data_IF_592343808697
#
_entry.id   IF_592343808697
#
_cell.length_a   1.000
_cell.length_b   1.000
_cell.length_c   1.000
_cell.angle_alpha   90.00
_cell.angle_beta   90.00
_cell.angle_gamma   90.00
#
_symmetry.space_group_name_H-M   'P 1'
#
loop_
_entity.id
_entity.type
_entity.pdbx_description
1 polymer ?
#
# COMPACT_ATOMS: atom_id res chain seq x y z
N UNK A 1 -2.46 -25.93 64.83
CA UNK A 1 -3.27 -25.32 63.38
C UNK A 1 -2.39 -24.25 62.52
N UNK A 2 -2.07 -25.22 61.35
CA UNK A 2 -1.14 -24.47 60.79
C UNK A 2 -1.95 -24.42 59.34
N UNK A 3 -2.57 -23.03 59.18
CA UNK A 3 -3.49 -22.50 58.13
C UNK A 3 -2.61 -22.10 57.30
N UNK A 4 -2.54 -23.56 56.04
CA UNK A 4 -1.95 -22.55 54.54
C UNK A 4 -2.56 -21.65 54.02
N UNK A 5 -2.78 -20.30 53.90
CA UNK A 5 -3.10 -19.68 53.09
C UNK A 5 -2.57 -19.70 52.06
N UNK A 6 -3.78 -19.81 50.88
CA UNK A 6 -3.66 -19.83 49.49
C UNK A 6 -2.83 -18.45 49.31
N UNK A 7 -2.37 -18.14 48.13
CA UNK A 7 -1.69 -16.95 47.53
C UNK A 7 -2.55 -16.29 46.55
N UNK A 8 -3.15 -14.96 46.55
CA UNK A 8 -4.04 -14.22 46.54
C UNK A 8 -4.88 -14.59 45.01
N UNK A 9 -5.59 -14.70 44.75
CA UNK A 9 -6.20 -14.48 43.61
C UNK A 9 -6.24 -13.34 42.68
N UNK A 10 -5.15 -13.55 42.13
CA UNK A 10 -5.07 -12.03 40.81
C UNK A 10 -6.55 -11.91 40.18
N UNK A 11 -7.34 -11.30 40.61
CA UNK A 11 -8.59 -10.46 39.83
C UNK A 11 -8.16 -9.71 38.59
N UNK A 12 -9.00 -10.29 37.36
CA UNK A 12 -8.77 -10.20 36.26
C UNK A 12 -9.94 -9.24 36.10
N UNK A 13 -9.47 -7.88 35.71
CA UNK A 13 -10.96 -6.87 35.52
C UNK A 13 -11.24 -7.22 34.40
N UNK A 14 -12.86 -7.87 33.96
CA UNK A 14 -13.48 -7.76 33.00
C UNK A 14 -13.43 -6.74 32.06
N UNK A 15 -13.41 -7.17 30.41
CA UNK A 15 -13.21 -6.56 29.57
C UNK A 15 -14.17 -5.29 29.00
N UNK A 16 -13.74 -4.28 29.33
CA UNK A 16 -14.88 -3.08 28.83
C UNK A 16 -13.61 -1.89 28.05
N UNK A 17 -14.26 -2.26 27.01
CA UNK A 17 -14.32 -0.75 25.99
C UNK A 17 -12.81 -0.50 25.45
N UNK A 18 -12.63 -0.59 24.76
CA UNK A 18 -11.61 0.19 23.90
C UNK A 18 -12.21 1.33 23.08
N UNK A 19 -11.79 2.21 23.30
CA UNK A 19 -12.51 3.69 22.89
C UNK A 19 -12.36 3.82 21.27
N UNK A 20 -13.30 3.12 20.23
CA UNK A 20 -13.12 3.91 18.77
C UNK A 20 -13.97 5.18 19.32
N UNK A 21 -14.06 5.89 18.15
CA UNK A 21 -13.74 5.63 17.16
C UNK A 21 -12.96 7.17 16.52
N UNK A 22 -12.29 7.36 15.50
CA UNK A 22 -11.70 8.43 14.59
C UNK A 22 -13.00 9.18 14.95
N UNK A 23 -12.81 10.49 15.79
CA UNK A 23 -13.36 11.75 15.91
C UNK A 23 -13.57 12.14 14.83
N UNK A 24 -14.25 12.00 13.77
CA UNK A 24 -14.89 13.12 12.63
C UNK A 24 -14.34 14.59 13.34
N UNK A 25 -13.70 15.03 13.22
CA UNK A 25 -13.74 16.51 13.44
C UNK A 25 -13.73 17.30 11.81
N UNK A 26 -15.18 18.06 12.37
CA UNK A 26 -15.45 18.59 11.13
C UNK A 26 -14.90 19.81 11.01
N UNK A 27 -13.93 20.11 9.74
CA UNK A 27 -13.34 20.90 9.45
C UNK A 27 -13.95 22.10 9.62
N UNK A 28 -13.45 23.58 10.21
CA UNK A 28 -14.07 24.62 10.76
C UNK A 28 -14.62 25.25 9.26
N UNK A 29 -15.53 25.80 8.97
CA UNK A 29 -16.25 26.39 8.09
C UNK A 29 -15.50 27.64 7.45
N UNK A 30 -14.65 27.17 6.82
CA UNK A 30 -14.02 28.70 6.29
C UNK A 30 -12.49 28.52 6.70
N UNK A 31 -11.69 28.48 5.58
CA UNK A 31 -9.68 28.13 5.52
C UNK A 31 -9.22 27.31 4.63
N UNK A 32 -9.55 27.72 3.24
CA UNK A 32 -8.60 26.53 2.79
C UNK A 32 -7.79 27.52 1.78
N UNK A 33 -6.96 27.92 2.67
CA UNK A 33 -5.51 29.31 1.66
C UNK A 33 -4.65 28.99 2.36
N UNK A 34 -3.88 28.38 2.54
CA UNK A 34 -2.43 28.69 3.41
C UNK A 34 -1.66 28.53 1.62
N UNK A 35 -1.14 29.91 1.41
CA UNK A 35 0.27 29.53 0.26
C UNK A 35 1.44 28.09 0.51
N UNK A 36 1.04 27.48 -0.38
CA UNK A 36 2.20 26.18 0.09
C UNK A 36 3.83 26.60 -0.37
N UNK A 37 4.37 27.40 0.11
CA UNK A 37 5.69 27.56 -0.16
C UNK A 37 6.76 26.82 0.97
N UNK A 38 6.64 25.39 0.54
CA UNK A 38 7.24 24.39 0.99
C UNK A 38 6.96 23.02 0.15
N UNK A 39 7.38 22.67 -0.91
CA UNK A 39 6.80 21.34 -1.17
C UNK A 39 6.61 19.61 -0.16
N UNK A 40 5.30 19.79 -0.57
CA UNK A 40 4.86 18.36 0.24
C UNK A 40 5.70 17.62 0.47
N UNK A 41 6.21 16.53 1.91
CA UNK A 41 7.04 15.49 1.57
C UNK A 41 6.64 14.69 0.84
N UNK A 42 6.73 14.39 -0.26
CA UNK A 42 6.55 13.65 -1.06
C UNK A 42 6.26 12.13 -0.10
N UNK A 43 5.56 11.75 0.06
CA UNK A 43 4.68 10.32 1.16
C UNK A 43 3.88 9.96 0.70
N UNK A 44 4.68 9.28 -0.90
CA UNK A 44 4.61 8.45 -1.70
C UNK A 44 2.93 7.65 -1.91
N UNK A 45 2.67 7.38 -3.33
CA UNK A 45 3.24 5.82 -3.64
C UNK A 45 3.34 6.15 -5.36
N UNK A 46 4.58 6.63 -5.70
CA UNK A 46 5.18 6.08 -6.70
C UNK A 46 6.73 5.71 -6.57
N UNK A 47 6.86 4.45 -5.94
CA UNK A 47 8.06 3.32 -6.50
C UNK A 47 8.32 3.56 -7.21
N UNK A 48 9.46 4.32 -8.16
CA UNK A 48 9.90 4.59 -9.54
C UNK A 48 10.41 3.08 -9.70
N UNK A 49 10.63 3.16 -11.14
CA UNK A 49 10.75 1.16 -12.26
C UNK A 49 11.96 1.72 -11.20
N UNK A 50 13.16 2.29 -11.24
CA UNK A 50 14.69 2.48 -10.49
C UNK A 50 14.75 1.94 -9.31
N UNK A 51 13.82 2.16 -8.67
CA UNK A 51 13.20 1.53 -6.90
C UNK A 51 13.30 0.61 -6.77
N UNK A 52 12.35 0.18 -7.79
CA UNK A 52 12.07 -1.72 -7.67
C UNK A 52 12.88 -2.34 -8.38
N UNK A 53 13.43 -1.66 -9.33
CA UNK A 53 14.71 -2.11 -10.13
C UNK A 53 15.95 -2.65 -8.59
N UNK A 54 16.45 -1.74 -7.94
CA UNK A 54 17.05 -1.84 -6.82
C UNK A 54 16.71 -2.57 -5.56
N UNK A 55 15.19 -2.94 -5.20
CA UNK A 55 14.69 -3.78 -4.76
C UNK A 55 14.98 -4.97 -5.09
N UNK A 56 14.96 -6.01 -6.74
CA UNK A 56 14.86 -6.43 -7.23
C UNK A 56 16.30 -6.96 -7.12
N UNK A 57 17.60 -6.27 -7.75
CA UNK A 57 18.70 -6.50 -7.26
C UNK A 57 19.33 -7.26 -6.03
N UNK A 58 18.78 -5.80 -4.99
CA UNK A 58 19.01 -6.32 -3.08
C UNK A 58 18.24 -7.77 -3.16
N UNK A 59 17.28 -8.46 -3.43
CA UNK A 59 16.68 -9.52 -3.65
C UNK A 59 17.96 -10.62 -4.05
N UNK A 60 17.99 -10.00 -5.27
CA UNK A 60 19.24 -10.90 -6.20
C UNK A 60 20.38 -11.84 -5.42
N UNK A 61 21.25 -10.45 -4.98
CA UNK A 61 22.10 -10.16 -4.18
C UNK A 61 21.90 -10.88 -3.08
N UNK A 62 20.87 -12.18 -2.32
CA UNK A 62 20.43 -12.65 -1.28
C UNK A 62 19.72 -12.00 -0.08
N UNK A 63 20.09 -10.82 0.10
CA UNK A 63 19.28 -10.10 1.07
C UNK A 63 17.93 -10.05 1.81
N UNK A 64 17.94 -10.65 3.04
CA UNK A 64 16.86 -10.49 3.25
C UNK A 64 15.79 -8.86 3.20
N UNK A 65 14.15 -9.38 3.15
CA UNK A 65 13.19 -8.06 3.13
C UNK A 65 13.51 -6.93 4.15
N UNK A 66 13.71 -7.69 5.24
CA UNK A 66 13.61 -6.29 5.93
C UNK A 66 14.92 -5.39 5.78
N UNK A 67 16.34 -5.67 5.72
CA UNK A 67 17.65 -5.77 5.55
C UNK A 67 17.20 -4.16 4.39
N UNK A 68 16.60 -4.91 3.19
CA UNK A 68 16.38 -4.37 1.73
C UNK A 68 15.34 -2.99 1.83
N UNK A 69 14.33 -3.57 3.28
CA UNK A 69 13.24 -2.32 3.85
C UNK A 69 14.28 -0.91 4.20
N UNK A 70 15.18 -1.29 5.65
CA UNK A 70 15.90 -0.34 5.86
C UNK A 70 16.87 0.34 4.79
N UNK A 71 17.90 -0.58 3.93
CA UNK A 71 18.70 0.16 3.30
C UNK A 71 17.76 1.14 1.78
N UNK A 72 16.61 0.79 1.41
CA UNK A 72 15.62 1.19 0.61
C UNK A 72 15.43 2.88 1.26
N UNK A 73 15.27 2.74 2.41
CA UNK A 73 14.10 3.85 3.34
C UNK A 73 12.59 3.24 2.43
N UNK A 74 12.38 2.19 2.54
CA UNK A 74 11.15 1.44 1.92
C UNK A 74 10.13 0.85 2.35
N UNK A 75 9.37 0.98 3.16
CA UNK A 75 8.06 -0.06 3.79
C UNK A 75 8.35 -0.89 3.41
N UNK A 76 8.17 -2.06 4.48
CA UNK A 76 8.54 -3.91 4.34
C UNK A 76 7.35 -4.34 3.54
N UNK A 77 6.07 -3.69 3.22
CA UNK A 77 5.09 -4.44 2.88
C UNK A 77 5.31 -3.91 0.94
N UNK A 78 5.56 -2.90 1.31
CA UNK A 78 6.31 -2.29 -0.57
C UNK A 78 7.36 -3.12 -0.91
N UNK A 79 8.66 -3.44 -0.31
CA UNK A 79 9.21 -4.54 -0.55
C UNK A 79 8.66 -5.81 -1.29
N UNK A 80 7.90 -6.41 -0.01
CA UNK A 80 7.19 -7.68 -0.12
C UNK A 80 6.06 -7.79 -1.94
N UNK A 81 5.20 -6.52 -1.58
CA UNK A 81 4.40 -6.34 -2.96
C UNK A 81 5.39 -6.29 -4.14
N UNK A 82 6.36 -5.96 -4.07
CA UNK A 82 7.35 -5.08 -5.30
C UNK A 82 7.70 -6.70 -5.63
N UNK A 83 8.32 -7.81 -4.79
CA UNK A 83 8.55 -8.95 -5.44
C UNK A 83 7.93 -10.08 -5.53
N UNK A 84 6.46 -9.97 -4.97
CA UNK A 84 5.53 -10.65 -5.06
C UNK A 84 5.01 -10.24 -6.83
N UNK A 85 5.30 -9.32 -7.28
CA UNK A 85 4.55 -8.81 -8.32
C UNK A 85 5.85 -9.08 -9.21
N UNK A 86 6.94 -9.40 -8.73
CA UNK A 86 8.01 -9.10 -9.80
C UNK A 86 7.98 -11.14 -10.26
N UNK A 87 8.19 -12.13 -9.37
CA UNK A 87 7.63 -12.99 -9.11
C UNK A 87 6.66 -13.76 -10.22
N UNK A 88 5.85 -12.90 -10.12
CA UNK A 88 4.32 -13.54 -10.41
C UNK A 88 4.75 -12.77 -12.67
N UNK A 89 5.11 -11.88 -12.42
CA UNK A 89 5.28 -10.95 -14.16
C UNK A 89 6.90 -11.19 -15.01
N UNK A 90 8.00 -11.22 -14.03
CA UNK A 90 9.15 -11.22 -14.22
C UNK A 90 9.79 -9.99 -14.91
N UNK A 91 8.72 -9.03 -14.70
CA UNK A 91 8.88 -7.25 -14.51
C UNK A 91 9.24 -6.80 -13.57
N UNK A 92 9.91 -5.50 -13.64
CA UNK A 92 10.00 -4.06 -13.14
C UNK A 92 8.98 -3.48 -13.56
N UNK A 93 8.56 -3.27 -14.62
CA UNK A 93 7.82 -2.34 -15.24
C UNK A 93 6.33 -2.59 -14.73
N UNK A 94 6.17 -1.12 -14.66
CA UNK A 94 4.42 -1.34 -14.76
C UNK A 94 3.70 -1.24 -16.32
N UNK A 95 2.98 -2.52 -15.87
CA UNK A 95 1.85 -2.57 -17.23
C UNK A 95 0.93 -1.95 -17.35
N UNK A 96 0.56 -1.21 -18.54
CA UNK A 96 -0.30 -0.38 -18.87
C UNK A 96 -1.02 -0.73 -18.28
N UNK A 97 -2.16 -0.11 -17.85
CA UNK A 97 -3.91 -0.60 -17.25
C UNK A 97 -4.54 -0.74 -18.19
N UNK A 98 -5.27 -1.78 -18.55
CA UNK A 98 -6.18 -2.45 -19.30
C UNK A 98 -7.41 -1.62 -19.26
N UNK A 99 -8.20 -0.62 -19.82
CA UNK A 99 -9.29 0.40 -19.87
C UNK A 99 -10.28 -1.25 -19.64
N UNK A 100 -11.30 -0.46 -19.48
CA UNK A 100 -12.64 -1.27 -19.90
C UNK A 100 -13.10 -1.30 -21.00
N UNK A 101 -13.09 -3.00 -21.50
CA UNK A 101 -12.92 -2.60 -23.25
C UNK A 101 -14.51 -1.67 -23.67
N UNK A 102 -14.15 -1.29 -24.57
CA UNK A 102 -14.97 -0.42 -25.57
C UNK A 102 -16.33 -1.20 -26.03
N UNK A 103 -17.65 -0.42 -25.89
CA UNK A 103 -18.87 -1.39 -26.21
C UNK A 103 -18.93 -1.63 -27.61
N UNK A 104 -18.38 -0.72 -28.85
CA UNK A 104 -18.15 -0.96 -30.06
C UNK A 104 -16.45 -1.47 -30.47
N UNK A 105 -16.39 -3.09 -30.95
CA UNK A 105 -15.11 -3.78 -30.49
C UNK A 105 -13.99 -3.17 -31.87
N UNK A 106 -13.42 -3.17 -31.83
CA UNK A 106 -12.47 -2.95 -33.41
C UNK A 106 -12.37 -3.37 -34.51
N UNK A 107 -13.12 -4.34 -34.55
CA UNK A 107 -13.74 -5.40 -35.27
C UNK A 107 -15.09 -4.18 -36.13
N UNK A 108 -15.92 -4.99 -35.60
CA UNK A 108 -17.57 -4.10 -35.46
C UNK A 108 -16.96 -2.21 -36.35
N UNK A 109 -16.10 -1.61 -35.62
CA UNK A 109 -15.75 -0.20 -36.36
C UNK A 109 -14.88 -0.69 -37.35
N UNK A 110 -14.30 -1.88 -38.10
CA UNK A 110 -13.83 -1.84 -38.96
C UNK A 110 -15.21 -1.94 -40.22
N UNK A 111 -15.55 -3.05 -39.59
CA UNK A 111 -16.57 -3.95 -40.75
C UNK A 111 -17.85 -2.45 -40.62
N UNK A 112 -18.10 -1.69 -39.97
CA UNK A 112 -18.64 -0.24 -40.35
C UNK A 112 -18.34 0.53 -41.69
N UNK A 113 -17.43 0.74 -40.99
CA UNK A 113 -16.20 1.27 -42.47
C UNK A 113 -16.17 0.97 -43.66
N UNK A 114 -16.33 -0.27 -43.24
CA UNK A 114 -16.06 -0.74 -45.07
C UNK A 114 -18.16 -0.68 -45.50
N UNK A 115 -19.03 -0.79 -44.86
CA UNK A 115 -20.48 -0.50 -45.21
C UNK A 115 -20.76 1.10 -45.37
N UNK A 116 -20.12 2.12 -44.81
CA UNK A 116 -19.83 3.44 -45.00
C UNK A 116 -19.38 4.02 -46.50
N UNK A 117 -18.41 3.34 -46.59
CA UNK A 117 -17.29 4.11 -47.81
C UNK A 117 -18.28 3.02 -49.09
#
# INVERSE_FOLDING_TARGET
>A
MRGTQCPALISYPVMSALPTPYKRIKPPLGGWCAPMTSSPPDIMPYLNVEMRGRIVGMRQAGLPFQAISNLAGVPFTTVYNTMKKYKRFGTVQTKKKTGHPPIMTAQDRRELNLIIT
#
